data_IF_516573157584
#
_entry.id   IF_516573157584
#
_cell.length_a   1.000
_cell.length_b   1.000
_cell.length_c   1.000
_cell.angle_alpha   90.00
_cell.angle_beta   90.00
_cell.angle_gamma   90.00
#
_symmetry.space_group_name_H-M   'P 1'
#
loop_
_entity.id
_entity.type
_entity.pdbx_description
1 polymer ?
#
# COMPACT_ATOMS: atom_id res chain seq x y z
N UNK A 1 41.91 9.17 -42.38
CA UNK A 1 40.74 8.72 -43.47
C UNK A 1 41.06 7.36 -43.23
N UNK A 2 39.87 6.29 -42.80
CA UNK A 2 38.18 6.70 -43.49
C UNK A 2 36.99 6.42 -42.52
N UNK A 3 36.01 6.99 -42.59
CA UNK A 3 34.85 7.09 -41.94
C UNK A 3 34.19 5.06 -42.33
N UNK A 4 33.41 4.47 -40.81
CA UNK A 4 32.33 3.94 -40.60
C UNK A 4 31.31 4.20 -41.31
N UNK A 5 30.37 3.12 -41.86
CA UNK A 5 28.92 3.22 -42.33
C UNK A 5 27.89 2.40 -41.29
N UNK A 6 26.90 3.42 -41.21
CA UNK A 6 25.58 3.27 -41.12
C UNK A 6 24.62 1.98 -41.33
N UNK A 7 24.08 1.54 -40.87
CA UNK A 7 22.84 0.27 -41.37
C UNK A 7 21.80 0.85 -40.38
N UNK A 8 20.70 1.40 -40.92
CA UNK A 8 19.23 1.55 -40.79
C UNK A 8 18.55 0.35 -41.31
N UNK A 9 17.93 0.12 -41.02
CA UNK A 9 16.57 -0.77 -41.30
C UNK A 9 15.12 -1.29 -41.27
N UNK A 10 14.55 -0.62 -41.86
CA UNK A 10 13.37 0.14 -41.22
C UNK A 10 12.08 -1.69 -41.40
N UNK A 11 10.78 -1.73 -40.47
CA UNK A 11 10.17 -2.59 -40.25
C UNK A 11 9.35 -2.50 -41.34
N UNK A 12 8.69 -3.76 -42.42
CA UNK A 12 8.01 -3.56 -43.12
C UNK A 12 6.60 -3.87 -43.19
N UNK A 13 5.50 -2.91 -43.23
CA UNK A 13 3.77 -2.45 -42.76
C UNK A 13 3.40 -4.21 -43.69
N UNK A 14 2.02 -4.93 -43.73
CA UNK A 14 1.88 -5.78 -44.28
C UNK A 14 0.33 -4.95 -43.73
N UNK A 15 -0.24 -4.75 -45.01
CA UNK A 15 -1.60 -3.90 -45.13
C UNK A 15 -2.32 -4.93 -45.69
N UNK A 16 -3.81 -4.96 -44.93
CA UNK A 16 -5.40 -5.99 -45.71
C UNK A 16 -6.34 -5.34 -44.93
N UNK A 17 -6.76 -4.43 -46.13
CA UNK A 17 -8.18 -4.40 -46.03
C UNK A 17 -8.71 -5.19 -46.56
N UNK A 18 -10.58 -5.31 -45.50
CA UNK A 18 -11.28 -5.65 -46.51
C UNK A 18 -12.74 -5.06 -45.86
N UNK A 19 -13.44 -4.79 -47.39
CA UNK A 19 -14.63 -3.84 -47.01
C UNK A 19 -15.64 -4.59 -47.47
N UNK A 20 -16.60 -4.24 -46.25
CA UNK A 20 -18.14 -4.17 -46.09
C UNK A 20 -18.52 -5.57 -45.79
N UNK A 21 -19.51 -5.41 -44.87
CA UNK A 21 -20.93 -5.43 -44.93
C UNK A 21 -21.76 -4.64 -43.76
N UNK A 22 -22.86 -3.26 -43.99
CA UNK A 22 -23.43 -2.88 -43.38
C UNK A 22 -24.84 -3.79 -43.37
N UNK A 23 -25.60 -4.01 -42.69
CA UNK A 23 -26.96 -4.33 -42.39
C UNK A 23 -26.75 -5.82 -41.24
N UNK A 24 -27.05 -5.03 -40.04
CA UNK A 24 -27.51 -6.45 -39.00
C UNK A 24 -27.04 -6.17 -37.52
N UNK A 25 -26.81 -4.29 -37.16
CA UNK A 25 -27.12 -4.21 -35.77
C UNK A 25 -27.60 -3.13 -35.09
N UNK A 26 -29.02 -2.91 -36.13
CA UNK A 26 -29.83 -1.99 -35.71
C UNK A 26 -30.86 -2.79 -34.64
N UNK A 27 -31.08 -4.00 -34.39
CA UNK A 27 -31.94 -4.66 -33.25
C UNK A 27 -31.56 -5.32 -32.62
N UNK A 28 -30.38 -4.94 -32.19
CA UNK A 28 -29.70 -4.87 -30.48
C UNK A 28 -29.58 -3.71 -29.44
N UNK A 29 -30.72 -3.26 -30.17
CA UNK A 29 -30.92 -1.58 -29.47
C UNK A 29 -32.18 -2.09 -28.60
N UNK A 30 -33.25 -2.84 -28.37
CA UNK A 30 -33.72 -2.73 -27.86
C UNK A 30 -34.66 -4.06 -27.03
N UNK A 31 -33.76 -3.41 -25.77
CA UNK A 31 -33.87 -4.60 -24.52
C UNK A 31 -32.60 -3.55 -23.51
N UNK A 32 -32.58 -2.82 -23.48
CA UNK A 32 -31.53 -1.96 -22.15
C UNK A 32 -32.65 -1.14 -21.20
N UNK A 33 -32.98 -2.12 -20.56
CA UNK A 33 -33.50 -1.60 -19.27
C UNK A 33 -32.90 -0.71 -18.62
N UNK A 34 -33.27 1.09 -18.73
CA UNK A 34 -32.93 1.48 -18.19
C UNK A 34 -32.55 1.28 -16.41
N UNK A 35 -31.38 1.50 -16.22
CA UNK A 35 -31.06 0.98 -14.78
C UNK A 35 -31.21 2.46 -14.15
N UNK A 36 -32.16 2.93 -13.91
CA UNK A 36 -31.60 4.47 -12.51
C UNK A 36 -31.16 3.54 -11.52
N UNK A 37 -30.33 4.38 -11.11
CA UNK A 37 -29.96 5.68 -10.55
C UNK A 37 -28.69 5.45 -9.72
N UNK A 38 -27.48 6.04 -10.65
CA UNK A 38 -26.28 5.85 -9.40
C UNK A 38 -26.60 7.17 -8.59
N UNK A 39 -27.13 6.51 -7.59
CA UNK A 39 -27.29 7.69 -6.61
C UNK A 39 -25.62 7.89 -5.96
N UNK A 40 -25.43 9.40 -6.52
CA UNK A 40 -24.54 10.93 -6.46
C UNK A 40 -23.43 9.86 -5.24
N UNK A 41 -22.24 9.38 -5.72
CA UNK A 41 -21.21 8.35 -4.56
C UNK A 41 -20.86 9.91 -3.93
N UNK A 42 -21.20 10.15 -2.80
CA UNK A 42 -20.15 10.75 -1.80
C UNK A 42 -18.72 10.12 -1.87
N UNK A 43 -17.82 10.86 -2.09
CA UNK A 43 -16.73 10.44 -2.26
C UNK A 43 -15.77 11.27 -1.33
N UNK A 44 -15.85 11.82 -0.65
CA UNK A 44 -15.17 12.88 0.39
C UNK A 44 -15.90 12.88 1.53
N UNK A 45 -14.83 12.77 2.96
CA UNK A 45 -15.11 13.37 3.70
C UNK A 45 -15.88 14.14 4.49
N UNK A 46 -15.97 15.31 3.75
CA UNK A 46 -16.63 16.47 4.38
C UNK A 46 -17.82 15.90 3.58
N UNK A 47 -18.30 15.29 2.59
CA UNK A 47 -19.91 15.21 2.01
C UNK A 47 -20.37 13.95 3.37
N UNK A 48 -19.91 13.69 4.85
CA UNK A 48 -20.45 12.84 5.13
C UNK A 48 -20.80 13.41 6.74
N UNK A 49 -22.47 12.76 7.20
CA UNK A 49 -22.70 13.11 8.11
C UNK A 49 -22.08 12.53 9.57
N UNK A 50 -21.76 12.65 10.24
CA UNK A 50 -22.07 11.99 11.65
C UNK A 50 -22.28 10.59 11.86
N UNK A 51 -23.63 10.50 11.32
CA UNK A 51 -24.57 9.38 11.36
C UNK A 51 -23.46 8.35 10.21
N UNK A 52 -22.95 9.48 8.86
CA UNK A 52 -22.05 8.20 7.49
C UNK A 52 -21.17 7.62 8.44
N UNK A 53 -20.41 8.73 8.90
CA UNK A 53 -19.28 8.08 9.69
C UNK A 53 -19.37 7.24 11.38
N UNK A 54 -20.55 7.34 12.41
CA UNK A 54 -20.29 5.77 13.33
C UNK A 54 -21.28 4.59 12.12
N UNK A 55 -21.48 4.82 10.92
CA UNK A 55 -21.97 3.53 10.30
C UNK A 55 -20.92 3.55 9.46
N UNK A 56 -19.86 3.39 8.88
CA UNK A 56 -18.72 3.49 8.60
C UNK A 56 -17.57 2.76 9.48
N UNK A 57 -17.27 1.25 10.07
CA UNK A 57 -16.36 0.83 10.61
C UNK A 57 -14.96 1.16 9.76
N UNK A 58 -14.60 1.44 9.00
CA UNK A 58 -13.47 2.08 8.31
C UNK A 58 -12.85 3.23 8.95
N UNK A 59 -14.41 4.46 8.87
CA UNK A 59 -13.93 5.52 9.12
C UNK A 59 -14.40 5.90 10.70
N UNK A 60 -15.03 5.12 11.57
CA UNK A 60 -14.88 5.18 12.57
C UNK A 60 -13.56 4.72 13.16
N UNK A 61 -12.88 3.45 12.44
CA UNK A 61 -12.21 2.65 12.73
C UNK A 61 -10.59 3.35 12.29
N UNK A 62 -10.86 4.48 11.72
CA UNK A 62 -9.82 5.38 11.39
C UNK A 62 -9.28 6.83 12.37
N UNK A 63 -10.78 7.05 12.86
CA UNK A 63 -11.26 8.37 13.16
C UNK A 63 -11.52 8.23 14.67
N UNK A 64 -11.54 7.45 15.29
CA UNK A 64 -12.29 7.25 16.87
C UNK A 64 -12.26 7.65 17.68
N UNK A 65 -11.04 8.43 17.61
CA UNK A 65 -10.62 9.30 19.00
C UNK A 65 -11.01 10.89 19.08
N UNK A 66 -11.70 11.25 18.30
CA UNK A 66 -12.19 12.65 18.27
C UNK A 66 -14.03 12.72 18.71
N UNK A 67 -13.96 13.74 19.17
CA UNK A 67 -15.56 14.38 19.69
C UNK A 67 -16.22 14.81 18.51
N UNK A 68 -17.97 14.58 18.48
CA UNK A 68 -18.10 15.05 16.78
C UNK A 68 -17.60 16.72 16.66
N UNK A 69 -17.73 17.74 17.48
CA UNK A 69 -17.58 18.71 17.54
C UNK A 69 -15.95 18.85 17.10
N UNK A 70 -14.77 18.34 17.82
CA UNK A 70 -13.97 18.37 17.14
C UNK A 70 -13.64 17.83 15.99
N UNK A 71 -14.27 17.10 15.55
CA UNK A 71 -13.78 16.02 13.87
C UNK A 71 -14.80 17.43 12.94
N UNK A 72 -15.83 18.41 13.10
CA UNK A 72 -15.79 18.93 11.94
C UNK A 72 -15.61 20.46 12.20
N UNK A 73 -14.97 20.74 13.30
CA UNK A 73 -13.64 21.45 13.42
C UNK A 73 -12.05 20.98 12.42
N UNK A 74 -11.83 19.97 12.89
CA UNK A 74 -10.33 19.05 12.02
C UNK A 74 -11.15 19.23 10.63
N UNK A 75 -12.23 18.89 10.22
CA UNK A 75 -12.70 18.72 9.05
C UNK A 75 -12.39 20.01 8.46
N UNK A 76 -13.16 21.21 8.92
CA UNK A 76 -12.41 22.21 8.15
C UNK A 76 -11.21 22.73 7.55
N UNK A 77 -10.69 22.76 8.56
CA UNK A 77 -8.86 22.65 8.94
C UNK A 77 -8.34 21.93 7.64
N UNK A 78 -8.98 20.92 7.58
CA UNK A 78 -8.92 19.31 6.45
C UNK A 78 -8.92 20.13 5.05
N UNK A 79 -10.08 20.43 5.22
CA UNK A 79 -10.37 21.15 3.47
C UNK A 79 -9.63 22.18 2.67
N UNK A 80 -9.13 23.35 3.82
CA UNK A 80 -7.87 24.03 3.55
C UNK A 80 -6.47 23.55 3.07
N UNK A 81 -6.60 22.41 4.16
CA UNK A 81 -5.22 21.62 3.44
C UNK A 81 -5.73 21.01 2.69
N UNK A 82 -6.56 20.24 2.01
CA UNK A 82 -6.65 19.58 0.66
C UNK A 82 -6.93 20.36 -0.22
N UNK A 83 -7.27 21.82 -0.31
CA UNK A 83 -7.56 22.70 -1.14
C UNK A 83 -6.27 23.21 -1.93
N UNK A 84 -5.39 23.60 -0.44
CA UNK A 84 -3.80 23.87 -0.81
C UNK A 84 -3.06 22.77 -1.85
N UNK A 85 -3.69 21.65 -1.63
CA UNK A 85 -2.94 20.11 -2.21
C UNK A 85 -3.25 20.39 -3.67
N UNK A 86 -5.02 20.52 -3.68
CA UNK A 86 -5.37 20.91 -5.16
C UNK A 86 -4.83 21.48 -6.48
N UNK A 87 -4.56 22.94 -5.46
CA UNK A 87 -4.19 24.45 -5.74
C UNK A 87 -2.91 23.97 -6.13
N UNK A 88 -2.05 23.10 -5.99
CA UNK A 88 -0.99 22.81 -6.14
C UNK A 88 0.02 23.15 -5.32
N UNK A 89 -0.43 24.09 -4.08
CA UNK A 89 0.42 24.85 -3.43
C UNK A 89 1.25 23.69 -2.66
N UNK A 90 2.96 24.86 -1.99
CA UNK A 90 3.45 23.91 -1.67
C UNK A 90 3.41 23.41 -0.37
N UNK A 91 3.41 22.20 0.06
CA UNK A 91 2.69 21.09 1.23
C UNK A 91 4.22 20.38 1.65
N UNK A 92 4.89 20.31 2.77
CA UNK A 92 5.38 19.35 3.16
C UNK A 92 4.83 18.70 4.32
N UNK A 93 4.97 17.59 4.36
CA UNK A 93 3.81 16.60 5.52
C UNK A 93 4.97 15.83 6.17
N UNK A 94 5.39 16.02 7.43
CA UNK A 94 6.30 14.63 8.26
C UNK A 94 5.03 14.02 8.44
N UNK A 95 5.20 12.30 8.32
CA UNK A 95 4.25 11.33 9.21
C UNK A 95 5.30 10.82 9.60
N UNK A 96 5.21 10.04 10.71
CA UNK A 96 5.97 9.22 11.71
C UNK A 96 6.14 10.12 13.01
N UNK A 97 7.65 9.48 13.01
CA UNK A 97 8.24 10.38 14.51
C UNK A 97 9.38 11.27 14.52
N UNK A 98 8.48 12.55 13.79
CA UNK A 98 9.90 13.37 13.63
C UNK A 98 10.99 14.05 14.60
N UNK A 99 11.32 13.57 15.48
CA UNK A 99 11.94 13.40 16.23
C UNK A 99 13.46 12.41 15.83
N UNK A 100 12.73 11.26 15.41
CA UNK A 100 14.00 10.63 15.42
C UNK A 100 14.49 10.68 13.94
N UNK A 101 16.29 11.01 13.56
CA UNK A 101 16.60 10.67 12.56
C UNK A 101 16.71 9.80 11.28
N UNK A 102 16.37 8.59 11.82
CA UNK A 102 16.18 7.73 10.97
C UNK A 102 14.66 7.88 9.98
N UNK A 103 14.45 7.13 8.44
CA UNK A 103 13.85 7.32 8.14
C UNK A 103 12.97 6.60 7.58
N UNK A 104 13.28 5.58 8.82
CA UNK A 104 12.62 4.18 9.55
C UNK A 104 11.24 4.65 9.99
N UNK A 105 11.71 5.79 10.57
CA UNK A 105 10.91 6.04 11.52
C UNK A 105 9.62 7.61 11.16
N UNK A 106 9.90 8.47 9.99
CA UNK A 106 9.57 9.60 9.51
C UNK A 106 9.30 9.08 8.00
N UNK A 107 8.49 9.66 6.99
CA UNK A 107 8.71 10.15 5.87
C UNK A 107 7.84 11.51 5.65
N UNK A 108 8.62 12.10 4.85
CA UNK A 108 8.43 13.41 4.39
C UNK A 108 7.70 13.35 3.02
N UNK A 109 6.03 13.67 2.90
CA UNK A 109 5.26 14.19 1.92
C UNK A 109 5.38 15.41 1.47
N UNK A 110 5.41 15.33 -0.01
CA UNK A 110 5.39 16.47 -0.78
C UNK A 110 3.87 17.00 -1.25
N UNK A 111 3.55 17.85 -1.89
CA UNK A 111 2.59 17.91 -2.48
C UNK A 111 1.87 17.08 -3.34
N UNK A 112 3.28 16.65 -3.97
CA UNK A 112 3.38 15.89 -5.72
C UNK A 112 2.79 14.19 -4.79
N UNK A 113 2.99 13.90 -3.74
CA UNK A 113 2.64 12.64 -3.18
C UNK A 113 1.31 12.51 -2.79
N UNK A 114 1.36 13.64 -2.33
CA UNK A 114 0.07 14.13 -1.45
C UNK A 114 -1.78 13.77 -2.44
N UNK A 115 -1.05 14.33 -3.63
CA UNK A 115 -1.78 15.00 -5.26
C UNK A 115 -1.92 13.31 -5.38
N UNK A 116 -1.49 12.40 -5.36
CA UNK A 116 -1.55 11.07 -6.22
C UNK A 116 -2.26 10.43 -5.16
N UNK A 117 -2.06 10.57 -3.96
CA UNK A 117 -3.06 9.65 -3.23
C UNK A 117 -4.78 10.35 -2.93
N UNK A 118 -4.64 11.80 -3.40
CA UNK A 118 -6.16 12.09 -3.54
C UNK A 118 -6.84 11.48 -4.87
N UNK A 119 -5.78 11.57 -5.75
CA UNK A 119 -6.35 11.27 -7.68
C UNK A 119 -6.86 9.16 -7.15
N UNK A 120 -7.97 9.44 -7.85
CA UNK A 120 -8.63 7.82 -7.72
C UNK A 120 -8.20 6.83 -9.20
N UNK A 121 -7.75 7.92 -10.03
CA UNK A 121 -6.83 7.38 -11.22
C UNK A 121 -5.68 6.86 -11.30
N UNK A 122 -4.57 6.98 -10.11
CA UNK A 122 -3.40 7.68 -10.02
C UNK A 122 -3.13 6.21 -9.08
N UNK A 123 -1.62 5.70 -9.46
CA UNK A 123 -1.20 5.12 -8.81
C UNK A 123 -0.21 5.68 -7.43
N UNK A 124 -0.65 4.93 -6.18
CA UNK A 124 -0.03 5.48 -4.78
C UNK A 124 2.25 5.17 -4.80
N UNK A 125 2.49 6.47 -4.97
CA UNK A 125 3.84 5.96 -5.04
C UNK A 125 4.79 5.59 -3.38
N UNK A 126 5.70 5.13 -3.33
CA UNK A 126 7.01 4.43 -2.94
C UNK A 126 6.60 5.17 -1.48
N UNK A 127 7.00 6.88 -1.58
CA UNK A 127 6.69 7.91 -0.57
C UNK A 127 5.31 7.56 0.37
N UNK A 128 4.21 7.53 -0.26
CA UNK A 128 2.98 7.14 0.89
C UNK A 128 2.95 5.90 0.79
N UNK A 129 3.51 4.89 0.28
CA UNK A 129 3.60 3.62 1.10
C UNK A 129 4.33 3.35 2.85
N UNK A 130 5.86 4.57 2.53
CA UNK A 130 6.71 4.17 3.75
C UNK A 130 5.92 5.52 4.83
N UNK A 131 5.32 6.29 3.93
CA UNK A 131 4.44 7.35 5.15
C UNK A 131 3.23 6.11 6.19
N UNK A 132 2.16 5.80 5.51
CA UNK A 132 1.65 4.49 6.31
C UNK A 132 2.98 3.53 7.02
N UNK A 133 3.94 2.97 6.85
CA UNK A 133 4.73 2.67 7.43
C UNK A 133 4.85 3.24 8.65
N UNK A 134 5.45 4.40 8.26
CA UNK A 134 5.92 5.22 9.34
C UNK A 134 4.64 5.02 10.24
N UNK A 135 3.72 5.25 9.94
CA UNK A 135 2.41 5.69 11.14
C UNK A 135 2.37 4.53 11.57
N UNK A 136 2.20 3.13 11.04
CA UNK A 136 2.32 1.81 11.90
C UNK A 136 3.59 1.99 12.84
N UNK A 137 4.46 2.23 12.58
CA UNK A 137 5.90 2.25 13.29
C UNK A 137 5.30 3.29 15.01
N UNK A 138 4.97 4.41 14.37
CA UNK A 138 4.75 5.18 15.88
C UNK A 138 3.63 4.99 16.44
N UNK A 139 2.44 4.28 15.99
CA UNK A 139 1.63 3.40 16.70
C UNK A 139 2.04 2.21 17.48
N UNK A 140 2.81 1.51 16.94
CA UNK A 140 3.48 0.09 17.39
C UNK A 140 4.51 0.51 18.86
N UNK A 141 5.32 1.86 18.15
CA UNK A 141 6.14 2.49 19.80
C UNK A 141 4.98 2.94 20.94
N UNK A 142 3.94 3.35 20.36
CA UNK A 142 3.18 4.77 21.43
C UNK A 142 2.47 3.03 22.21
N UNK A 143 2.37 1.86 21.91
CA UNK A 143 1.18 0.98 22.57
C UNK A 143 2.20 -0.34 22.56
N UNK A 144 3.28 0.32 22.55
CA UNK A 144 4.35 -1.08 23.43
C UNK A 144 4.01 -2.46 22.68
N UNK A 145 3.71 -2.06 21.21
CA UNK A 145 3.68 -3.54 20.59
C UNK A 145 5.19 -3.88 19.37
N UNK A 146 6.11 -3.54 19.91
CA UNK A 146 7.33 -2.93 19.04
C UNK A 146 7.71 -4.99 19.34
N UNK A 147 7.60 -5.66 20.07
CA UNK A 147 8.09 -6.87 19.84
C UNK A 147 6.99 -7.81 19.20
N UNK A 148 5.76 -7.49 18.80
CA UNK A 148 4.89 -7.72 18.03
C UNK A 148 4.86 -7.96 16.39
N UNK A 149 5.51 -6.38 16.25
CA UNK A 149 5.79 -6.32 14.45
C UNK A 149 6.84 -5.34 14.41
N UNK A 150 7.69 -5.52 13.40
CA UNK A 150 8.44 -4.56 13.07
C UNK A 150 8.31 -4.53 11.64
N UNK A 151 8.62 -3.36 11.12
CA UNK A 151 8.04 -2.96 9.72
C UNK A 151 9.07 -2.75 8.70
N UNK A 152 8.73 -2.87 7.60
CA UNK A 152 10.35 -2.69 6.72
C UNK A 152 9.63 -1.62 5.35
N UNK A 153 10.57 -0.52 5.21
CA UNK A 153 10.90 0.27 4.16
C UNK A 153 10.55 -1.12 2.72
N UNK A 154 9.68 0.06 1.78
CA UNK A 154 9.52 -0.50 0.39
C UNK A 154 10.56 -0.72 -0.61
N UNK A 155 11.44 0.14 -0.07
CA UNK A 155 13.36 -0.25 -0.80
C UNK A 155 13.54 -1.56 -0.44
N UNK A 156 13.67 -2.08 0.84
CA UNK A 156 14.41 -2.93 1.43
C UNK A 156 13.80 -4.39 0.47
N UNK A 157 12.69 -4.93 0.62
CA UNK A 157 12.06 -6.24 -0.21
C UNK A 157 11.87 -5.50 -1.72
N UNK A 158 11.88 -4.45 -1.89
CA UNK A 158 11.13 -4.73 -3.50
C UNK A 158 12.66 -5.27 -4.56
N UNK A 159 13.72 -4.68 -3.93
CA UNK A 159 15.20 -4.73 -4.48
C UNK A 159 15.47 -6.54 -4.43
N UNK A 160 15.27 -7.11 -3.18
CA UNK A 160 15.25 -8.87 -2.94
C UNK A 160 14.34 -9.34 -4.06
N UNK A 161 13.01 -8.92 -3.99
CA UNK A 161 12.78 -9.25 -5.37
C UNK A 161 13.17 -10.29 -7.01
N UNK A 162 14.30 -9.49 -6.85
CA UNK A 162 14.93 -9.55 -8.20
C UNK A 162 15.95 -10.53 -8.58
N UNK A 163 16.04 -11.14 -7.43
CA UNK A 163 17.32 -12.42 -7.20
C UNK A 163 18.48 -11.61 -7.61
N UNK A 164 18.82 -10.37 -6.92
CA UNK A 164 20.19 -9.65 -7.04
C UNK A 164 21.28 -10.36 -5.65
N UNK A 165 22.01 -10.77 -6.16
CA UNK A 165 22.92 -10.95 -4.73
C UNK A 165 23.76 -10.18 -4.61
N UNK A 166 23.91 -9.02 -5.12
CA UNK A 166 24.52 -7.61 -4.74
C UNK A 166 23.91 -6.31 -3.87
N UNK A 167 22.79 -6.82 -3.50
CA UNK A 167 22.02 -5.86 -2.55
C UNK A 167 22.93 -5.36 -1.40
N UNK A 168 23.68 -4.12 -1.42
CA UNK A 168 23.73 -4.36 -0.08
C UNK A 168 22.66 -3.68 0.86
N UNK A 169 22.63 -4.40 2.15
CA UNK A 169 22.00 -3.85 3.33
C UNK A 169 22.46 -2.28 3.87
N UNK A 170 21.11 -1.74 3.88
CA UNK A 170 21.22 -0.30 5.04
C UNK A 170 21.78 -0.97 5.99
N UNK A 171 22.56 -0.33 7.11
CA UNK A 171 23.13 -0.10 8.01
C UNK A 171 21.70 -0.61 9.24
N UNK A 172 20.76 0.43 8.94
CA UNK A 172 19.34 0.29 9.86
C UNK A 172 18.75 -1.73 9.09
N UNK A 173 18.60 -1.86 8.54
CA UNK A 173 18.31 -3.24 8.19
C UNK A 173 19.02 -4.15 8.37
N UNK A 174 20.40 -4.04 8.64
CA UNK A 174 21.01 -4.85 8.94
C UNK A 174 20.94 -5.27 10.06
N UNK A 175 20.53 -4.28 11.58
CA UNK A 175 20.22 -4.20 12.28
C UNK A 175 19.46 -5.07 13.12
N UNK A 176 18.27 -4.93 12.20
CA UNK A 176 16.96 -5.69 12.17
C UNK A 176 17.34 -7.34 11.96
N UNK A 177 17.75 -7.50 10.64
CA UNK A 177 18.34 -8.87 10.17
C UNK A 177 18.64 -9.42 11.52
N UNK A 178 19.98 -8.70 12.24
CA UNK A 178 20.84 -9.13 13.35
C UNK A 178 19.82 -9.65 14.42
N UNK A 179 19.01 -8.76 14.69
CA UNK A 179 17.60 -8.94 16.15
C UNK A 179 17.39 -10.09 15.96
N UNK A 180 16.58 -10.44 14.58
CA UNK A 180 15.84 -11.18 14.20
C UNK A 180 16.77 -12.55 13.95
N UNK A 181 17.91 -12.66 13.59
CA UNK A 181 18.73 -13.52 13.76
C UNK A 181 19.15 -14.22 15.22
N UNK A 182 19.36 -13.03 16.50
CA UNK A 182 19.69 -13.61 17.48
C UNK A 182 17.93 -14.11 18.55
N UNK A 183 16.95 -13.62 17.50
CA UNK A 183 16.26 -13.72 18.72
C UNK A 183 15.73 -15.52 18.22
N UNK A 184 15.83 -15.50 17.04
CA UNK A 184 15.58 -17.22 16.13
C UNK A 184 16.25 -17.87 16.50
N UNK A 185 17.63 -17.88 16.47
CA UNK A 185 19.11 -18.71 17.36
C UNK A 185 18.95 -19.12 18.59
N UNK A 186 18.21 -18.12 19.36
CA UNK A 186 18.27 -18.16 20.79
C UNK A 186 16.73 -19.12 21.53
N UNK A 187 15.93 -19.17 20.16
CA UNK A 187 14.41 -19.87 20.59
C UNK A 187 14.04 -19.13 21.38
N UNK A 188 14.08 -17.70 21.23
CA UNK A 188 13.01 -16.76 22.12
C UNK A 188 11.86 -17.20 21.86
N UNK A 189 11.05 -17.03 22.67
CA UNK A 189 9.70 -17.16 22.98
C UNK A 189 8.71 -16.11 21.59
N UNK A 190 9.19 -15.06 21.74
CA UNK A 190 8.88 -14.15 20.95
C UNK A 190 9.56 -13.63 19.36
N UNK A 191 9.98 -13.48 18.46
CA UNK A 191 10.30 -13.30 17.44
C UNK A 191 9.27 -12.00 16.72
N UNK A 192 9.68 -10.33 16.72
CA UNK A 192 8.62 -9.51 16.15
C UNK A 192 8.55 -9.97 14.84
N UNK A 193 7.23 -10.24 14.31
CA UNK A 193 6.69 -10.35 12.72
C UNK A 193 7.21 -9.41 12.26
N UNK A 194 7.40 -9.54 10.77
CA UNK A 194 7.84 -8.70 9.79
C UNK A 194 6.89 -7.95 8.94
N UNK A 195 6.15 -6.78 8.99
CA UNK A 195 5.40 -6.24 8.37
C UNK A 195 6.20 -5.24 6.77
N UNK A 196 5.57 -5.61 5.61
CA UNK A 196 6.37 -4.63 4.55
C UNK A 196 5.50 -4.48 3.21
N UNK A 197 5.25 -3.80 2.88
CA UNK A 197 4.82 -3.13 1.59
C UNK A 197 6.06 -3.50 0.12
N UNK A 198 5.07 -4.86 -0.63
CA UNK A 198 6.28 -5.08 -1.70
C UNK A 198 5.99 -4.66 -3.47
N UNK A 199 6.63 -4.31 -3.97
CA UNK A 199 6.37 -3.56 -5.33
C UNK A 199 6.87 -5.02 -6.21
N UNK A 200 5.82 -5.58 -6.88
CA UNK A 200 5.47 -6.75 -7.73
C UNK A 200 5.58 -5.87 -9.03
N UNK A 201 6.60 -6.27 -10.02
CA UNK A 201 6.36 -5.74 -11.34
C UNK A 201 6.61 -4.33 -11.54
N UNK A 202 7.00 -3.42 -10.75
CA UNK A 202 7.17 -2.36 -10.69
C UNK A 202 5.66 -1.26 -10.35
N UNK A 203 4.88 -1.88 -10.76
CA UNK A 203 3.34 -1.30 -11.04
C UNK A 203 2.04 -1.39 -9.54
N UNK A 204 2.76 -3.14 -8.89
CA UNK A 204 1.55 -3.62 -8.28
C UNK A 204 1.88 -3.69 -6.87
N UNK A 205 1.35 -3.40 -5.73
CA UNK A 205 1.58 -3.21 -4.37
C UNK A 205 0.88 -4.13 -3.82
N UNK A 206 1.82 -5.19 -3.20
CA UNK A 206 1.22 -6.54 -1.83
C UNK A 206 1.17 -6.00 -0.50
N UNK A 207 1.15 -6.42 0.59
CA UNK A 207 1.60 -6.65 1.55
C UNK A 207 2.06 -8.10 1.40
N UNK A 208 3.51 -7.92 2.44
CA UNK A 208 4.09 -9.26 2.52
C UNK A 208 4.32 -9.41 4.70
N UNK A 209 3.65 -10.34 4.88
CA UNK A 209 3.65 -10.14 6.67
C UNK A 209 5.01 -12.03 6.71
N UNK A 210 5.87 -11.56 7.43
CA UNK A 210 6.52 -13.05 7.76
C UNK A 210 6.35 -13.45 9.56
N UNK A 211 5.88 -14.33 9.03
CA UNK A 211 5.79 -14.95 10.82
C UNK A 211 6.75 -15.76 11.04
N UNK A 212 7.57 -15.48 11.66
CA UNK A 212 9.43 -16.19 12.15
C UNK A 212 9.04 -17.65 12.74
N UNK A 213 8.17 -17.50 14.20
CA UNK A 213 7.90 -18.51 14.93
C UNK A 213 6.75 -19.28 14.42
N UNK A 214 5.87 -19.08 13.36
CA UNK A 214 5.39 -19.95 12.51
C UNK A 214 5.76 -20.71 11.12
N UNK A 215 6.77 -20.20 11.05
CA UNK A 215 7.26 -20.75 9.18
C UNK A 215 6.76 -20.09 8.35
N UNK A 216 6.08 -19.00 8.26
CA UNK A 216 5.07 -18.68 7.40
C UNK A 216 5.19 -17.14 6.52
N UNK A 217 4.97 -16.84 5.70
CA UNK A 217 5.18 -15.24 4.80
C UNK A 217 3.43 -15.80 4.13
N UNK A 218 2.70 -14.38 4.88
CA UNK A 218 1.92 -14.35 4.46
C UNK A 218 1.57 -13.02 2.92
N UNK A 219 1.20 -13.34 2.33
CA UNK A 219 0.93 -12.22 0.96
C UNK A 219 -0.50 -12.09 0.86
N UNK A 220 -0.67 -10.69 1.22
CA UNK A 220 -1.75 -10.21 0.85
C UNK A 220 -2.29 -9.46 -0.70
N UNK A 221 -2.67 -10.10 -1.16
CA UNK A 221 -2.44 -9.36 -2.90
C UNK A 221 -3.86 -9.09 -3.60
N UNK A 222 -4.17 -8.23 -3.59
CA UNK A 222 -5.59 -7.34 -3.68
C UNK A 222 -5.96 -7.93 -5.60
N UNK A 223 -5.41 -8.18 -6.16
CA UNK A 223 -6.09 -8.80 -7.61
C UNK A 223 -6.68 -9.88 -7.64
N UNK A 224 -7.10 -10.28 -6.43
CA UNK A 224 -7.78 -12.25 -6.10
C UNK A 224 -7.19 -13.17 -6.65
N UNK A 225 -7.99 -14.26 -6.73
CA UNK A 225 -7.33 -15.97 -6.07
C UNK A 225 -7.36 -16.02 -8.03
N UNK A 226 -7.63 -15.33 -8.93
CA UNK A 226 -7.19 -15.88 -10.17
C UNK A 226 -6.26 -15.37 -10.72
N UNK A 227 -5.48 -14.54 -9.76
CA UNK A 227 -4.06 -13.24 -10.36
C UNK A 227 -2.99 -14.71 -10.28
N UNK A 228 -2.77 -15.68 -10.90
CA UNK A 228 -1.56 -16.89 -10.70
C UNK A 228 -0.83 -15.74 -10.07
N UNK A 229 -0.38 -15.48 -8.93
CA UNK A 229 0.70 -14.71 -8.14
C UNK A 229 1.87 -15.88 -8.19
N UNK A 230 3.03 -15.23 -8.96
CA UNK A 230 4.38 -15.90 -9.08
C UNK A 230 4.53 -16.08 -7.95
N UNK A 231 5.35 -17.28 -6.99
CA UNK A 231 6.09 -17.56 -5.92
C UNK A 231 7.22 -16.52 -5.45
N UNK A 232 7.76 -17.03 -7.06
CA UNK A 232 9.54 -16.33 -7.30
C UNK A 232 9.87 -15.24 -6.54
N UNK A 233 9.50 -14.07 -6.61
CA UNK A 233 9.38 -12.75 -6.08
C UNK A 233 9.54 -12.94 -4.31
N UNK A 234 9.12 -13.80 -3.91
CA UNK A 234 8.62 -13.64 -2.39
C UNK A 234 9.68 -15.23 -1.44
N UNK A 235 9.86 -16.28 -2.77
CA UNK A 235 10.94 -17.20 -2.52
C UNK A 235 12.24 -16.28 -2.52
N UNK A 236 12.24 -15.38 -3.65
CA UNK A 236 13.64 -14.74 -3.29
C UNK A 236 13.83 -13.88 -1.99
N UNK A 237 12.48 -13.02 -1.42
CA UNK A 237 12.83 -12.43 -0.15
C UNK A 237 13.27 -13.14 1.08
N UNK A 238 12.55 -14.89 0.95
CA UNK A 238 12.87 -15.74 1.94
C UNK A 238 15.01 -16.41 1.93
N UNK A 239 15.06 -16.37 0.86
CA UNK A 239 16.51 -16.55 0.26
C UNK A 239 17.35 -15.89 0.95
N UNK A 240 17.14 -14.47 0.22
CA UNK A 240 17.98 -13.46 0.95
C UNK A 240 18.03 -13.04 2.33
N UNK A 241 16.86 -13.35 2.88
CA UNK A 241 16.96 -13.57 4.76
C UNK A 241 17.71 -14.80 4.79
N UNK A 242 18.03 -16.11 4.39
CA UNK A 242 18.04 -17.04 4.43
C UNK A 242 19.86 -16.97 4.17
N UNK A 243 20.08 -16.32 3.41
CA UNK A 243 21.74 -16.03 3.40
C UNK A 243 22.29 -14.77 4.31
N UNK A 244 21.52 -13.77 4.41
CA UNK A 244 21.73 -13.09 5.80
C UNK A 244 21.73 -13.66 6.54
N UNK A 245 20.83 -14.28 7.11
CA UNK A 245 20.43 -14.91 8.57
C UNK A 245 21.11 -16.46 8.76
N UNK A 246 21.79 -16.83 7.93
CA UNK A 246 22.14 -18.28 8.15
C UNK A 246 21.76 -19.08 8.77
N UNK A 247 20.15 -19.31 8.48
CA UNK A 247 19.31 -20.17 9.06
C UNK A 247 18.01 -20.47 7.70
N UNK A 248 18.13 -21.97 7.57
CA UNK A 248 17.33 -22.52 6.91
C UNK A 248 16.03 -22.25 6.60
N UNK A 249 15.74 -21.44 5.78
CA UNK A 249 14.12 -21.08 5.23
C UNK A 249 13.43 -21.62 4.71
N UNK A 250 13.91 -22.78 3.45
CA UNK A 250 13.47 -23.55 2.61
C UNK A 250 11.56 -24.14 3.32
N UNK A 251 12.07 -24.36 4.56
CA UNK A 251 10.78 -24.93 5.33
C UNK A 251 9.73 -23.77 5.32
N UNK A 252 9.67 -22.24 5.25
CA UNK A 252 8.64 -21.75 5.03
C UNK A 252 7.70 -21.45 4.19
N UNK A 253 6.78 -21.68 4.99
CA UNK A 253 5.39 -21.99 3.80
C UNK A 253 4.93 -20.51 3.71
N UNK A 254 4.63 -20.11 1.72
CA UNK A 254 4.46 -18.42 1.31
C UNK A 254 2.64 -19.52 1.38
N UNK A 255 1.86 -18.16 1.94
CA UNK A 255 0.22 -18.30 1.89
C UNK A 255 -0.16 -17.15 1.36
N UNK A 256 -0.60 -17.40 0.14
CA UNK A 256 -1.66 -15.93 -0.27
C UNK A 256 -3.24 -16.28 0.16
N UNK A 257 -3.01 -14.55 0.96
CA UNK A 257 -4.54 -14.66 1.71
C UNK A 257 -5.16 -13.93 0.53
N UNK A 258 -5.94 -14.28 0.15
CA UNK A 258 -7.55 -13.52 -0.39
C UNK A 258 -8.19 -12.45 0.91
N UNK A 259 -8.29 -11.23 -0.28
CA UNK A 259 -8.83 -9.47 0.40
C UNK A 259 -9.78 -9.48 -0.58
N UNK A 260 -10.15 -8.27 -0.19
CA UNK A 260 -10.85 -7.42 -0.94
C UNK A 260 -10.36 -6.74 -2.53
N UNK A 261 -10.75 -7.42 -3.46
CA UNK A 261 -10.86 -7.11 -4.80
C UNK A 261 -10.38 -6.06 -5.15
N UNK A 262 -8.81 -5.47 -5.46
CA UNK A 262 -9.05 -4.16 -5.82
C UNK A 262 -9.95 -3.59 -7.28
N UNK A 263 -9.89 -2.44 -7.28
CA UNK A 263 -10.57 -1.38 -8.38
C UNK A 263 -9.49 -0.72 -8.73
N UNK A 264 -9.17 -1.62 -10.17
CA UNK A 264 -8.55 -0.46 -10.98
C UNK A 264 -6.90 -0.02 -10.54
N UNK A 265 -6.91 0.83 -9.60
CA UNK A 265 -5.27 2.11 -9.37
C UNK A 265 -5.18 1.63 -7.94
N UNK A 266 -6.29 1.13 -6.87
CA UNK A 266 -6.18 0.63 -5.56
C UNK A 266 -5.78 0.05 -4.95
N UNK A 267 -4.60 -0.90 -5.89
CA UNK A 267 -3.55 -1.89 -5.11
C UNK A 267 -2.53 -0.99 -3.72
N UNK A 268 -2.11 0.09 -3.78
CA UNK A 268 -1.63 0.29 -3.09
C UNK A 268 -1.84 0.89 -2.16
N UNK A 269 -3.23 1.83 -1.89
CA UNK A 269 -4.39 2.17 -1.27
C UNK A 269 -4.59 0.91 0.25
N UNK A 270 -4.90 -0.08 -0.64
CA UNK A 270 -5.21 -1.67 -0.14
C UNK A 270 -4.18 -1.56 0.84
N UNK A 271 -2.97 -2.04 -0.06
CA UNK A 271 -1.50 -2.55 0.79
C UNK A 271 -1.33 -1.74 2.14
N UNK A 272 -1.72 -0.54 2.26
CA UNK A 272 -1.39 0.41 3.26
C UNK A 272 -2.74 -0.01 4.64
N UNK A 273 -3.28 -0.56 3.77
CA UNK A 273 -5.05 -0.65 5.09
C UNK A 273 -4.92 -1.60 5.51
N UNK A 274 -4.25 -3.07 4.58
CA UNK A 274 -4.20 -4.17 5.29
C UNK A 274 -2.69 -3.98 6.15
N UNK A 275 -1.87 -3.07 5.92
CA UNK A 275 -0.22 -2.97 6.92
C UNK A 275 -1.09 -2.14 8.20
N UNK A 276 -1.57 -1.40 8.01
CA UNK A 276 -2.47 -1.01 9.16
C UNK A 276 -3.49 -1.77 9.92
N UNK A 277 -4.13 -2.59 9.28
CA UNK A 277 -5.02 -3.48 9.14
C UNK A 277 -4.47 -4.50 10.68
N UNK A 278 -3.29 -4.69 9.90
CA UNK A 278 -2.42 -6.10 10.67
C UNK A 278 -1.94 -4.91 12.27
N UNK A 279 -1.09 -4.04 12.30
CA UNK A 279 -0.82 -3.36 13.46
C UNK A 279 -2.16 -2.93 14.39
N UNK A 280 -3.41 -2.93 14.15
CA UNK A 280 -5.06 -2.87 14.37
C UNK A 280 -5.44 -3.97 15.19
N UNK A 281 -4.73 -4.98 14.48
CA UNK A 281 -5.46 -6.56 14.81
C UNK A 281 -6.96 -6.21 14.85
N UNK A 282 -7.38 -5.80 13.22
CA UNK A 282 -8.71 -5.41 13.13
C UNK A 282 -8.36 -4.97 11.80
N UNK A 283 -9.87 -5.75 11.03
CA UNK A 283 -10.32 -5.67 9.67
C UNK A 283 -10.60 -3.98 9.58
N UNK A 284 -10.19 -3.16 8.95
CA UNK A 284 -10.71 -2.01 8.68
C UNK A 284 -11.34 -1.57 7.68
N UNK A 285 -12.14 -2.37 6.52
CA UNK A 285 -12.66 -1.84 5.44
C UNK A 285 -13.26 -2.90 4.50
N UNK A 286 -14.33 -2.73 4.06
CA UNK A 286 -15.48 -3.75 2.81
C UNK A 286 -15.01 -2.70 1.71
N UNK A 287 -15.43 -3.43 0.31
CA UNK A 287 -15.40 -3.19 -0.66
C UNK A 287 -16.15 -1.77 -1.56
N UNK A 288 -17.37 -1.65 -0.99
CA UNK A 288 -17.95 -0.25 -0.57
C UNK A 288 -17.58 0.72 -0.07
N UNK A 289 -16.78 0.72 0.63
CA UNK A 289 -15.76 2.04 1.35
C UNK A 289 -14.43 2.80 0.84
N UNK A 290 -14.10 1.95 -0.31
CA UNK A 290 -12.68 2.06 -0.96
C UNK A 290 -13.50 4.09 -1.58
N UNK A 291 -13.98 4.24 -2.32
CA UNK A 291 -14.05 5.53 -2.66
C UNK A 291 -14.08 6.78 -1.41
N UNK A 292 -13.85 6.41 -0.39
CA UNK A 292 -13.65 7.14 1.22
C UNK A 292 -12.22 6.79 1.66
N UNK A 293 -11.74 5.96 0.98
CA UNK A 293 -10.32 5.39 1.81
C UNK A 293 -9.30 6.37 1.53
N UNK A 294 -8.64 6.69 0.17
CA UNK A 294 -8.10 7.73 -0.18
C UNK A 294 -8.08 8.80 0.75
N UNK A 295 -9.32 9.71 1.13
CA UNK A 295 -9.13 10.99 1.74
C UNK A 295 -8.97 10.53 3.28
N UNK A 296 -9.24 9.18 3.77
CA UNK A 296 -9.10 8.88 4.92
C UNK A 296 -7.47 9.03 5.04
N UNK A 297 -6.85 8.45 4.35
CA UNK A 297 -5.48 8.83 4.54
C UNK A 297 -4.47 9.47 4.33
N UNK A 298 -5.19 10.04 3.95
CA UNK A 298 -4.71 11.94 3.89
C UNK A 298 -5.00 12.65 4.66
N UNK A 299 -6.37 12.32 5.66
CA UNK A 299 -6.95 13.02 6.45
C UNK A 299 -5.17 11.98 8.07
N UNK A 300 -5.38 11.00 7.96
CA UNK A 300 -4.38 9.80 8.59
C UNK A 300 -2.83 10.61 8.91
N UNK A 301 -2.45 11.26 7.64
CA UNK A 301 -0.98 11.30 7.15
C UNK A 301 -1.12 13.07 7.62
N UNK A 302 -2.03 13.70 7.59
CA UNK A 302 -2.07 15.10 8.02
C UNK A 302 -2.33 15.49 9.91
N UNK A 303 -3.11 14.34 10.08
CA UNK A 303 -3.20 14.17 11.88
C UNK A 303 -1.94 13.72 12.06
N UNK A 304 -0.82 12.72 10.98
CA UNK A 304 0.00 11.65 12.21
C UNK A 304 -0.40 11.30 13.25
N UNK A 305 -1.44 10.49 13.05
CA UNK A 305 -1.68 9.31 14.20
C UNK A 305 -2.90 8.65 13.93
N UNK A 306 -3.02 7.33 14.05
CA UNK A 306 -3.50 6.09 14.04
C UNK A 306 -4.62 6.36 15.43
N UNK A 307 -5.92 5.92 15.02
CA UNK A 307 -6.51 5.69 16.33
C UNK A 307 -6.27 4.44 17.47
N UNK A 308 -6.61 5.09 18.63
CA UNK A 308 -6.17 4.04 19.63
C UNK A 308 -7.83 2.97 20.24
N UNK A 309 -7.13 2.05 20.53
CA UNK A 309 -8.66 1.54 21.29
C UNK A 309 -9.04 1.50 22.33
N UNK A 310 -9.53 2.19 22.89
CA UNK A 310 -10.23 2.48 24.54
C UNK A 310 -10.75 0.75 24.37
#
# INVERSE_FOLDING_TARGET
GSSPSDYSSQLPIATHETKRTRETKEETNRKRKKISIPVEQKTRLEDLTTQDICSFPVLKGLLIDISPDEYQLMLSKFQAFRNHILNGEKVNLTVGDDTCQSPMFYQKLTTKNLRGLISPSTFVDADVMDAARALCNAYLRKTKQHDRYMTASTFWLSDWCKDSPSFKLSECFHHYVQLVVRAVQEQEETVPNLLASVNVGGTHWVKVEILWTSKMMHVTNTLGPSANTDEKPFRNILSNFERELKVDLASFRIIFLDNIHQIEYECGVLTCLNMISSVLDRQLYESKHLPFVREAFLFLFWRNKLPECQ
#
